data_IF_741103966096
#
_entry.id   IF_741103966096
#
_cell.length_a   1.000
_cell.length_b   1.000
_cell.length_c   1.000
_cell.angle_alpha   90.00
_cell.angle_beta   90.00
_cell.angle_gamma   90.00
#
_symmetry.space_group_name_H-M   'P 1'
#
loop_
_entity.id
_entity.type
_entity.pdbx_description
1 polymer ?
#
# COMPACT_ATOMS: atom_id res chain seq x y z
N UNK A 1 66.25 35.61 -64.10
CA UNK A 1 67.21 36.73 -63.11
C UNK A 1 67.56 36.14 -61.93
N UNK A 2 69.06 36.28 -61.26
CA UNK A 2 69.89 35.49 -60.61
C UNK A 2 69.46 35.38 -58.78
N UNK A 3 69.85 34.29 -58.06
CA UNK A 3 70.30 34.81 -56.48
C UNK A 3 69.58 34.19 -55.79
N UNK A 4 69.91 33.29 -54.69
CA UNK A 4 70.77 33.54 -53.54
C UNK A 4 70.86 33.92 -52.49
N UNK A 5 70.36 32.73 -51.29
CA UNK A 5 70.54 33.62 -49.99
C UNK A 5 70.04 32.52 -49.44
N UNK A 6 70.14 31.62 -48.37
CA UNK A 6 71.47 31.28 -47.63
C UNK A 6 71.17 31.96 -46.04
N UNK A 7 70.72 30.98 -45.13
CA UNK A 7 71.33 31.40 -43.78
C UNK A 7 69.83 31.94 -42.93
N UNK A 8 70.13 31.48 -41.58
CA UNK A 8 70.39 30.57 -40.94
C UNK A 8 69.55 30.53 -39.42
N UNK A 9 69.34 29.47 -38.40
CA UNK A 9 69.30 29.33 -37.06
C UNK A 9 68.81 29.64 -36.48
N UNK A 10 68.37 28.20 -35.74
CA UNK A 10 67.73 28.12 -34.24
C UNK A 10 66.45 27.23 -34.73
N UNK A 11 66.54 25.61 -34.39
CA UNK A 11 67.19 25.27 -33.19
C UNK A 11 66.13 25.17 -32.09
N UNK A 12 65.46 23.67 -32.11
CA UNK A 12 65.31 23.31 -30.75
C UNK A 12 64.15 21.77 -31.26
N UNK A 13 64.70 20.74 -31.42
CA UNK A 13 63.77 18.97 -31.10
C UNK A 13 62.98 19.20 -29.82
N UNK A 14 62.18 18.32 -29.92
CA UNK A 14 61.61 17.48 -28.41
C UNK A 14 61.00 17.69 -27.61
N UNK A 15 59.29 17.96 -27.74
CA UNK A 15 58.80 16.45 -27.58
C UNK A 15 57.30 16.96 -27.60
N UNK A 16 57.35 14.99 -28.19
CA UNK A 16 55.51 14.69 -28.77
C UNK A 16 54.32 15.24 -27.90
N UNK A 17 53.30 15.63 -28.32
CA UNK A 17 52.04 15.37 -27.97
C UNK A 17 51.02 15.02 -28.83
N UNK A 18 50.68 13.44 -28.63
CA UNK A 18 50.23 13.12 -29.94
C UNK A 18 48.31 13.80 -30.02
N UNK A 19 48.17 13.90 -31.57
CA UNK A 19 47.18 14.95 -32.06
C UNK A 19 46.15 13.51 -32.14
N UNK A 20 44.58 14.41 -31.93
CA UNK A 20 43.32 14.18 -32.19
C UNK A 20 43.00 14.47 -33.30
N UNK A 21 41.95 13.86 -33.72
CA UNK A 21 41.18 14.43 -34.42
C UNK A 21 40.96 14.60 -36.23
N UNK A 22 40.35 13.87 -36.76
CA UNK A 22 39.43 14.34 -38.01
C UNK A 22 38.69 12.83 -38.71
N UNK A 23 37.47 12.92 -38.70
CA UNK A 23 36.50 12.53 -39.29
C UNK A 23 35.09 13.18 -39.34
N UNK A 24 34.75 13.82 -40.24
CA UNK A 24 33.49 14.54 -40.09
C UNK A 24 31.90 13.66 -40.68
N UNK A 25 30.80 13.72 -40.31
CA UNK A 25 29.41 13.29 -40.78
C UNK A 25 28.20 13.70 -40.11
N UNK A 26 27.59 14.20 -40.72
CA UNK A 26 25.65 14.28 -40.55
C UNK A 26 25.14 15.13 -39.45
N UNK A 27 24.60 16.21 -39.61
CA UNK A 27 24.01 17.27 -38.57
C UNK A 27 22.19 16.69 -39.35
N UNK A 28 21.60 15.88 -38.43
CA UNK A 28 20.67 15.67 -38.10
C UNK A 28 20.04 16.21 -36.57
N UNK A 29 18.77 16.85 -37.22
CA UNK A 29 18.05 18.14 -36.20
C UNK A 29 17.09 16.76 -35.49
N UNK A 30 17.55 16.44 -34.33
CA UNK A 30 16.03 15.92 -33.31
C UNK A 30 16.20 16.59 -32.22
N UNK A 31 14.65 17.10 -32.64
CA UNK A 31 13.62 18.11 -31.58
C UNK A 31 13.39 16.73 -30.39
N UNK A 32 14.05 16.76 -29.26
CA UNK A 32 13.30 16.27 -28.54
C UNK A 32 12.07 17.20 -27.90
N UNK A 33 11.03 16.30 -28.20
CA UNK A 33 9.71 16.99 -27.86
C UNK A 33 9.53 16.97 -26.56
N UNK A 34 9.70 17.53 -24.99
CA UNK A 34 8.84 17.36 -23.95
C UNK A 34 8.11 16.93 -23.87
N UNK A 35 7.42 15.66 -23.85
CA UNK A 35 6.07 15.27 -23.37
C UNK A 35 5.92 15.39 -22.22
N UNK A 36 4.92 16.59 -21.53
CA UNK A 36 4.64 16.42 -20.48
C UNK A 36 4.79 14.53 -19.50
N UNK A 37 4.47 14.54 -18.89
CA UNK A 37 4.38 13.41 -17.98
C UNK A 37 2.81 13.36 -18.38
N UNK A 38 1.45 12.68 -18.81
CA UNK A 38 0.73 12.50 -18.65
C UNK A 38 0.25 11.38 -17.43
N UNK A 39 0.00 11.72 -15.95
CA UNK A 39 -0.57 11.20 -14.93
C UNK A 39 -1.33 10.01 -15.50
N UNK A 40 -0.64 9.13 -15.18
CA UNK A 40 -1.06 7.43 -15.41
C UNK A 40 -2.01 7.23 -14.62
N UNK A 41 -3.66 7.51 -14.27
CA UNK A 41 -4.67 7.17 -13.88
C UNK A 41 -4.58 5.70 -14.04
N UNK A 42 -4.09 5.05 -12.64
CA UNK A 42 -4.47 3.38 -12.27
C UNK A 42 -6.07 3.69 -12.80
N UNK A 43 -6.72 3.10 -14.03
CA UNK A 43 -8.33 2.56 -13.60
C UNK A 43 -8.55 1.44 -12.27
N UNK A 44 -9.29 1.92 -11.95
CA UNK A 44 -9.84 0.94 -11.38
C UNK A 44 -9.75 -0.54 -11.26
N UNK A 45 -9.22 -1.55 -10.37
CA UNK A 45 -9.20 -2.77 -11.03
C UNK A 45 -10.10 -3.55 -10.06
N UNK A 46 -10.56 -4.09 -10.82
CA UNK A 46 -11.70 -5.46 -10.45
C UNK A 46 -11.11 -6.76 -10.03
N UNK A 47 -11.17 -6.96 -8.71
CA UNK A 47 -10.45 -8.05 -8.25
C UNK A 47 -11.62 -9.24 -8.29
N UNK A 48 -10.87 -10.43 -8.10
CA UNK A 48 -11.67 -11.74 -8.53
C UNK A 48 -12.65 -12.28 -7.22
N UNK A 49 -13.65 -12.52 -7.46
CA UNK A 49 -14.43 -12.96 -5.95
C UNK A 49 -13.99 -14.20 -5.56
N UNK A 50 -14.50 -14.25 -3.71
CA UNK A 50 -13.61 -15.03 -3.23
C UNK A 50 -14.79 -15.74 -2.23
N UNK A 51 -14.91 -16.97 -1.80
CA UNK A 51 -16.13 -18.03 -1.44
C UNK A 51 -15.39 -19.07 -0.69
N UNK A 52 -15.78 -19.32 0.38
CA UNK A 52 -15.47 -20.33 1.45
C UNK A 52 -16.89 -21.03 1.96
N UNK A 53 -17.08 -22.12 2.20
CA UNK A 53 -17.85 -22.98 3.02
C UNK A 53 -17.40 -23.90 4.52
N UNK A 54 -17.95 -24.13 5.10
CA UNK A 54 -17.31 -24.61 6.43
C UNK A 54 -18.81 -25.40 7.53
N UNK A 55 -18.07 -26.59 7.35
CA UNK A 55 -19.66 -27.17 8.17
C UNK A 55 -18.56 -26.76 10.24
N UNK A 56 -19.36 -26.15 10.81
CA UNK A 56 -18.82 -26.26 12.13
C UNK A 56 -18.92 -27.37 13.00
N UNK A 57 -18.41 -27.64 14.40
CA UNK A 57 -18.17 -29.04 15.41
C UNK A 57 -19.93 -29.18 15.01
N UNK A 58 -20.94 -28.09 15.36
CA UNK A 58 -22.51 -28.14 15.83
C UNK A 58 -23.68 -28.48 14.89
N UNK A 59 -22.59 -28.61 13.61
CA UNK A 59 -23.00 -28.91 12.54
C UNK A 59 -24.10 -27.74 11.51
N UNK A 60 -23.22 -26.38 12.05
CA UNK A 60 -23.79 -24.76 11.31
C UNK A 60 -23.16 -25.18 9.81
N UNK A 61 -23.55 -25.00 9.04
CA UNK A 61 -22.94 -24.74 7.48
C UNK A 61 -23.03 -23.18 7.30
N UNK A 62 -21.81 -23.49 7.38
CA UNK A 62 -21.21 -21.79 7.15
C UNK A 62 -20.47 -21.09 5.44
N UNK A 63 -20.83 -20.30 5.16
CA UNK A 63 -20.85 -19.59 4.25
C UNK A 63 -20.17 -18.34 4.25
N UNK A 64 -19.08 -17.54 3.80
CA UNK A 64 -18.49 -16.30 3.73
C UNK A 64 -18.11 -16.33 2.10
N UNK A 65 -18.61 -14.83 1.24
CA UNK A 65 -18.52 -14.47 0.10
C UNK A 65 -17.82 -13.22 0.41
N UNK A 66 -16.78 -12.95 -0.78
CA UNK A 66 -16.65 -11.37 -1.28
C UNK A 66 -16.85 -11.37 -2.46
N UNK A 67 -17.44 -9.95 -3.40
CA UNK A 67 -17.70 -9.91 -4.37
C UNK A 67 -17.83 -8.52 -4.93
N UNK A 68 -18.00 -8.14 -5.79
CA UNK A 68 -18.24 -6.44 -6.41
C UNK A 68 -16.71 -6.02 -5.83
N UNK A 69 -15.55 -6.59 -5.71
CA UNK A 69 -14.28 -6.15 -5.46
C UNK A 69 -14.16 -5.23 -6.75
N UNK A 70 -13.32 -3.83 -5.84
CA UNK A 70 -12.48 -3.37 -7.11
C UNK A 70 -12.02 -1.90 -6.09
N UNK A 71 -10.76 -2.22 -6.78
CA UNK A 71 -9.52 -0.98 -5.93
C UNK A 71 -9.13 0.09 -7.40
N UNK A 72 -9.21 0.99 -6.43
CA UNK A 72 -8.66 2.18 -7.59
C UNK A 72 -7.87 3.12 -6.47
N UNK A 73 -6.66 2.98 -7.48
CA UNK A 73 -5.01 3.44 -7.04
C UNK A 73 -5.50 4.85 -7.46
N UNK A 74 -5.02 6.00 -6.38
CA UNK A 74 -5.08 7.44 -7.21
C UNK A 74 -3.67 7.84 -6.74
N UNK A 75 -3.29 8.84 -7.13
CA UNK A 75 -2.13 9.84 -6.99
C UNK A 75 -2.44 10.07 -5.11
N UNK A 76 -1.67 10.29 -4.45
CA UNK A 76 -1.42 11.10 -2.99
C UNK A 76 -1.95 12.16 -2.66
N UNK A 77 -2.99 12.51 -2.39
CA UNK A 77 -3.17 13.80 -2.06
C UNK A 77 -2.63 15.41 -1.73
N UNK A 78 -1.59 14.89 -1.44
CA UNK A 78 0.07 15.14 -0.88
C UNK A 78 0.93 15.49 -1.26
N UNK A 79 0.98 14.85 -2.89
CA UNK A 79 2.37 14.40 -3.51
C UNK A 79 3.19 13.75 -2.92
N UNK A 80 3.37 12.99 -1.50
CA UNK A 80 4.36 12.44 -0.41
C UNK A 80 4.90 11.29 -1.19
N UNK A 81 6.00 10.98 -1.78
CA UNK A 81 6.95 10.28 -2.32
C UNK A 81 6.51 9.09 -1.84
N UNK A 82 6.70 8.76 -0.42
CA UNK A 82 6.48 7.44 0.21
C UNK A 82 4.83 7.51 0.74
N UNK A 83 4.18 7.92 0.33
CA UNK A 83 2.60 7.84 0.49
C UNK A 83 1.67 7.12 -0.51
N UNK A 84 1.42 6.01 -0.38
CA UNK A 84 0.01 6.02 -1.57
C UNK A 84 -1.55 5.81 -1.21
N UNK A 85 -2.42 6.30 -1.86
CA UNK A 85 -3.45 6.62 -1.30
C UNK A 85 -4.76 5.55 -2.60
N UNK A 86 -5.84 5.21 -1.90
CA UNK A 86 -6.85 4.56 -2.91
C UNK A 86 -7.81 4.62 -2.48
N UNK A 87 -9.09 4.10 -2.88
CA UNK A 87 -10.56 3.89 -2.91
C UNK A 87 -11.19 3.02 -2.95
N UNK A 88 -11.51 1.86 -1.99
CA UNK A 88 -11.96 0.63 -2.17
C UNK A 88 -13.40 0.35 -1.94
N UNK A 89 -13.98 -0.51 -3.12
CA UNK A 89 -15.31 -1.36 -3.31
C UNK A 89 -15.55 -2.16 -3.12
N UNK A 90 -16.80 -2.96 -2.07
CA UNK A 90 -16.15 -4.29 -2.18
C UNK A 90 -17.53 -4.90 -1.25
N UNK A 91 -18.37 -5.79 -1.69
CA UNK A 91 -19.65 -6.47 -0.63
C UNK A 91 -18.70 -7.76 -0.57
N UNK A 92 -19.71 -8.47 1.07
CA UNK A 92 -19.95 -9.68 1.67
C UNK A 92 -20.86 -10.17 2.06
N UNK A 93 -21.03 -11.78 2.34
CA UNK A 93 -21.97 -11.75 2.42
C UNK A 93 -21.49 -13.28 3.26
N UNK A 94 -22.27 -13.19 4.24
CA UNK A 94 -22.34 -14.32 5.38
C UNK A 94 -23.52 -15.20 5.33
N UNK A 95 -23.48 -16.77 5.33
CA UNK A 95 -25.11 -17.13 6.32
C UNK A 95 -24.53 -18.86 6.86
N UNK A 96 -25.45 -18.81 7.74
CA UNK A 96 -25.09 -19.90 8.97
C UNK A 96 -26.74 -20.91 8.52
N UNK A 97 -26.77 -22.12 8.30
CA UNK A 97 -27.82 -22.76 8.12
C UNK A 97 -27.65 -23.93 8.98
N UNK A 98 -28.59 -24.68 9.32
CA UNK A 98 -28.76 -26.31 9.85
C UNK A 98 -28.23 -26.66 10.85
N UNK A 99 -27.59 -25.88 11.80
CA UNK A 99 -27.01 -25.80 13.34
C UNK A 99 -28.33 -26.66 14.15
N UNK A 100 -27.55 -26.94 14.63
CA UNK A 100 -28.41 -28.00 16.24
C UNK A 100 -28.94 -27.08 17.52
N UNK A 101 -27.61 -26.12 17.67
CA UNK A 101 -27.86 -25.11 18.92
C UNK A 101 -28.45 -23.62 18.42
N UNK A 102 -28.48 -22.64 18.56
CA UNK A 102 -28.82 -21.28 18.14
C UNK A 102 -27.83 -20.87 18.56
N UNK A 103 -27.63 -19.59 17.47
CA UNK A 103 -26.72 -18.89 17.98
C UNK A 103 -26.55 -17.74 18.88
N UNK A 104 -25.47 -17.36 19.76
CA UNK A 104 -25.64 -16.80 20.51
C UNK A 104 -25.13 -15.57 20.62
N UNK A 105 -24.11 -15.02 19.90
CA UNK A 105 -23.32 -14.38 19.24
C UNK A 105 -22.43 -14.64 18.30
N UNK A 106 -22.61 -13.73 16.97
CA UNK A 106 -21.71 -13.79 15.76
C UNK A 106 -21.29 -12.21 15.56
N UNK A 107 -20.15 -12.42 14.86
CA UNK A 107 -19.47 -11.26 13.79
C UNK A 107 -19.17 -11.94 12.88
N UNK A 108 -19.29 -10.98 11.88
CA UNK A 108 -19.00 -11.05 10.40
C UNK A 108 -18.26 -9.71 10.00
N UNK A 109 -17.36 -9.34 9.50
CA UNK A 109 -15.84 -8.36 8.97
C UNK A 109 -15.76 -8.34 7.66
N UNK A 110 -15.63 -7.28 7.10
CA UNK A 110 -15.32 -6.94 5.92
C UNK A 110 -13.92 -5.72 6.06
N UNK A 111 -12.58 -6.04 5.67
CA UNK A 111 -11.88 -5.06 5.85
C UNK A 111 -10.84 -5.20 4.77
N UNK A 112 -9.85 -4.62 5.02
CA UNK A 112 -8.59 -4.98 4.13
C UNK A 112 -7.54 -4.84 4.56
N UNK A 113 -6.56 -5.43 4.54
CA UNK A 113 -4.87 -5.38 4.88
C UNK A 113 -4.03 -4.90 4.15
N UNK A 114 -3.27 -4.18 4.60
CA UNK A 114 -2.24 -3.23 4.12
C UNK A 114 -0.87 -3.47 4.52
N UNK A 115 0.15 -3.52 3.68
CA UNK A 115 1.56 -4.11 3.69
C UNK A 115 2.22 -3.41 3.10
N UNK A 116 3.27 -2.48 3.69
CA UNK A 116 4.59 -1.68 2.82
C UNK A 116 5.66 -2.83 2.44
N UNK A 117 6.06 -2.45 1.56
CA UNK A 117 7.35 -3.85 0.93
C UNK A 117 8.53 -2.88 1.73
N UNK A 118 8.99 -1.51 2.03
CA UNK A 118 10.16 -0.94 3.25
C UNK A 118 9.09 -0.07 4.23
N UNK A 119 9.80 -0.11 5.03
CA UNK A 119 8.77 1.02 6.07
C UNK A 119 10.14 2.04 6.26
N UNK A 120 9.75 3.17 5.81
CA UNK A 120 11.11 4.20 5.96
C UNK A 120 10.06 5.70 7.16
N UNK A 121 9.34 5.09 7.38
CA UNK A 121 9.12 6.32 8.78
C UNK A 121 10.18 6.50 9.84
N UNK A 122 11.25 5.24 10.19
CA UNK A 122 12.66 5.57 10.43
C UNK A 122 13.72 6.30 9.89
N UNK A 123 13.47 6.43 8.33
CA UNK A 123 14.43 6.61 7.87
C UNK A 123 14.15 8.13 7.05
N UNK A 124 13.16 8.92 6.92
CA UNK A 124 12.91 10.62 6.43
C UNK A 124 13.60 11.42 7.87
N UNK A 125 15.04 10.79 7.80
CA UNK A 125 16.22 12.52 8.79
C UNK A 125 16.87 11.72 7.52
N UNK A 126 17.09 11.03 6.54
CA UNK A 126 18.56 10.91 5.22
C UNK A 126 18.05 11.93 3.75
N UNK A 127 17.84 12.63 4.40
CA UNK A 127 17.19 14.17 3.18
C UNK A 127 17.81 15.50 2.60
N UNK A 128 18.55 15.70 3.59
CA UNK A 128 19.56 17.12 3.39
C UNK A 128 18.54 18.33 4.20
N UNK A 129 19.64 18.26 5.14
CA UNK A 129 20.44 20.22 5.28
C UNK A 129 22.22 19.17 6.00
N UNK A 130 23.15 19.68 5.21
CA UNK A 130 24.09 19.89 5.95
C UNK A 130 24.33 20.50 7.28
N UNK A 131 24.45 19.94 8.43
CA UNK A 131 24.13 20.58 9.70
C UNK A 131 25.21 19.80 10.69
N UNK A 132 26.66 20.02 10.75
CA UNK A 132 27.27 19.50 11.84
C UNK A 132 26.58 19.47 13.14
N UNK A 133 26.65 18.31 13.80
CA UNK A 133 26.46 18.41 15.09
C UNK A 133 26.27 16.82 15.88
N UNK A 134 27.40 17.22 16.98
CA UNK A 134 27.20 15.94 18.10
C UNK A 134 26.44 15.25 18.75
N UNK A 135 26.28 14.26 18.54
CA UNK A 135 25.30 13.17 19.37
C UNK A 135 25.08 13.97 20.66
N UNK A 136 23.69 13.87 20.63
CA UNK A 136 22.58 14.12 22.09
C UNK A 136 21.37 12.86 21.98
N UNK A 137 21.87 12.08 22.40
CA UNK A 137 20.76 10.96 22.65
C UNK A 137 20.25 12.09 24.62
N UNK A 138 18.71 12.38 24.46
CA UNK A 138 18.35 12.41 25.89
C UNK A 138 16.71 13.01 25.59
N UNK A 139 16.04 12.26 26.03
CA UNK A 139 14.55 12.63 26.65
C UNK A 139 13.50 13.47 26.19
N UNK A 140 12.00 13.28 26.84
CA UNK A 140 11.71 12.41 27.88
C UNK A 140 10.27 12.12 27.87
N UNK A 141 9.77 11.21 28.75
CA UNK A 141 8.33 11.54 29.13
C UNK A 141 6.85 10.59 28.43
N UNK A 142 7.13 9.19 29.23
CA UNK A 142 5.64 8.97 29.98
C UNK A 142 4.67 9.43 30.04
N UNK A 143 3.32 8.92 29.75
CA UNK A 143 2.22 9.08 29.83
C UNK A 143 0.86 8.54 28.80
N UNK A 144 0.44 7.72 28.74
CA UNK A 144 -0.94 7.43 27.79
C UNK A 144 -1.19 6.16 28.52
N UNK A 145 -2.09 6.12 29.36
CA UNK A 145 -2.48 5.42 30.60
C UNK A 145 -3.63 3.96 29.72
N UNK A 146 -3.63 2.66 30.32
CA UNK A 146 -4.39 1.64 29.58
C UNK A 146 -5.56 1.45 30.08
N UNK A 147 -6.52 2.21 29.64
CA UNK A 147 -8.29 1.76 30.18
C UNK A 147 -9.19 2.90 29.23
N UNK A 148 -9.57 2.29 28.28
CA UNK A 148 -10.89 2.62 27.68
C UNK A 148 -11.83 1.43 27.06
N UNK A 149 -12.47 0.71 28.25
CA UNK A 149 -13.17 -0.11 28.18
C UNK A 149 -15.07 0.79 28.48
N UNK A 150 -16.01 0.86 28.34
CA UNK A 150 -17.23 0.99 28.60
C UNK A 150 -17.62 1.84 26.76
N UNK A 151 -18.81 1.18 26.18
CA UNK A 151 -20.00 0.87 26.19
C UNK A 151 -20.89 1.38 25.56
N UNK A 152 -21.80 0.82 25.00
CA UNK A 152 -22.72 2.05 24.29
C UNK A 152 -22.95 1.93 23.02
N UNK A 153 -24.51 1.16 22.51
CA UNK A 153 -24.39 0.77 20.78
C UNK A 153 -24.35 2.20 19.95
N UNK A 154 -24.08 1.74 18.90
CA UNK A 154 -23.90 2.61 17.79
C UNK A 154 -22.70 2.23 16.83
N UNK A 155 -22.93 1.85 15.61
CA UNK A 155 -21.71 1.16 14.58
C UNK A 155 -21.20 2.64 14.60
N UNK A 156 -19.73 2.44 14.76
CA UNK A 156 -18.55 3.45 14.97
C UNK A 156 -17.48 3.10 13.44
N UNK A 157 -18.45 3.53 12.48
CA UNK A 157 -17.10 3.30 11.36
C UNK A 157 -16.16 4.54 11.73
N UNK A 158 -15.18 4.21 12.83
CA UNK A 158 -14.17 5.10 12.51
C UNK A 158 -12.39 4.60 12.02
N UNK A 159 -12.64 5.34 10.57
CA UNK A 159 -11.45 5.36 9.87
C UNK A 159 -10.22 5.40 10.74
N UNK A 160 -9.72 4.52 11.56
CA UNK A 160 -7.99 4.54 12.56
C UNK A 160 -7.65 4.21 11.11
N UNK A 161 -6.86 5.38 10.94
CA UNK A 161 -5.46 5.97 10.15
C UNK A 161 -4.53 5.38 11.36
N UNK A 162 -4.34 3.79 11.71
CA UNK A 162 -2.78 3.92 12.09
C UNK A 162 -1.40 4.01 11.49
N UNK A 163 -0.56 4.82 12.01
CA UNK A 163 0.74 5.49 11.42
C UNK A 163 1.52 3.75 11.32
N UNK A 164 1.52 3.22 10.17
CA UNK A 164 1.88 1.78 9.87
C UNK A 164 3.61 1.63 10.53
N UNK A 165 3.88 0.32 11.39
CA UNK A 165 4.97 0.70 12.06
C UNK A 165 5.54 -0.35 11.33
N UNK A 166 7.50 -0.40 11.27
CA UNK A 166 7.85 -1.16 10.17
C UNK A 166 7.69 -2.58 10.35
N UNK A 167 7.64 -2.73 8.62
CA UNK A 167 7.55 -4.38 8.15
C UNK A 167 6.06 -5.04 8.72
N UNK A 168 4.90 -4.40 9.43
CA UNK A 168 3.65 -4.93 9.69
C UNK A 168 2.43 -4.87 8.80
N UNK A 169 1.98 -6.15 8.88
CA UNK A 169 0.58 -5.81 7.97
C UNK A 169 -0.25 -5.54 9.12
N UNK A 170 -1.29 -4.49 8.52
CA UNK A 170 -2.31 -3.97 9.66
C UNK A 170 -3.75 -3.94 8.55
N UNK A 171 -4.51 -4.57 9.77
CA UNK A 171 -6.17 -5.21 8.97
C UNK A 171 -6.90 -3.90 10.08
N UNK A 172 -7.45 -3.49 8.73
CA UNK A 172 -8.56 -2.38 9.04
C UNK A 172 -9.69 -3.02 8.72
N UNK A 173 -10.55 -3.12 10.16
CA UNK A 173 -11.82 -3.67 9.49
C UNK A 173 -12.62 -2.34 9.53
N UNK A 174 -13.11 -2.20 8.60
CA UNK A 174 -13.81 -1.27 7.71
C UNK A 174 -15.27 -1.18 8.11
N UNK A 175 -16.03 -2.49 8.24
CA UNK A 175 -17.91 -2.61 8.31
C UNK A 175 -17.77 -3.87 9.29
N UNK A 176 -18.80 -3.95 10.05
CA UNK A 176 -19.15 -5.50 10.68
C UNK A 176 -20.46 -5.15 10.57
N UNK A 177 -20.83 -6.39 11.17
CA UNK A 177 -22.37 -6.71 11.55
C UNK A 177 -22.52 -8.40 12.34
N UNK A 178 -23.44 -8.17 13.04
CA UNK A 178 -23.82 -10.08 13.59
C UNK A 178 -24.86 -10.39 12.51
N UNK A 179 -25.12 -11.51 12.44
CA UNK A 179 -25.83 -12.48 11.30
C UNK A 179 -27.45 -12.01 12.40
N UNK A 180 -28.59 -12.17 10.61
CA UNK A 180 -29.62 -11.97 11.73
C UNK A 180 -30.39 -13.30 11.92
N UNK A 181 -31.58 -13.32 12.79
CA UNK A 181 -32.11 -14.63 13.01
C UNK A 181 -32.43 -15.76 11.97
N UNK A 182 -32.50 -15.46 10.58
CA UNK A 182 -32.51 -16.20 9.57
C UNK A 182 -30.61 -16.31 9.60
N UNK A 183 -30.00 -16.41 10.04
CA UNK A 183 -28.33 -16.60 9.80
C UNK A 183 -27.61 -15.84 8.31
N UNK A 184 -28.24 -14.72 8.27
CA UNK A 184 -27.80 -13.94 7.14
C UNK A 184 -27.19 -13.16 7.46
N UNK A 185 -25.65 -12.21 7.37
CA UNK A 185 -25.69 -10.82 7.11
C UNK A 185 -25.00 -10.21 5.66
N UNK A 186 -24.91 -8.76 5.10
CA UNK A 186 -24.80 -8.48 3.97
C UNK A 186 -24.01 -7.29 4.35
N UNK A 187 -22.44 -7.42 4.25
CA UNK A 187 -21.67 -6.04 4.49
C UNK A 187 -21.26 -5.37 3.03
N UNK A 188 -21.48 -3.82 2.90
CA UNK A 188 -21.04 -3.11 1.54
C UNK A 188 -20.41 -2.36 2.13
N UNK A 189 -19.08 -1.91 1.28
CA UNK A 189 -18.29 -0.97 1.68
C UNK A 189 -18.34 -0.41 -0.17
N UNK A 190 -18.52 1.11 -0.14
CA UNK A 190 -18.79 1.82 -1.07
C UNK A 190 -17.34 2.99 -1.35
N UNK A 191 -16.59 3.07 -1.83
CA UNK A 191 -16.08 4.22 -2.23
C UNK A 191 -14.88 4.31 -1.12
N UNK A 192 -14.38 3.81 -0.21
CA UNK A 192 -13.65 3.84 0.80
C UNK A 192 -12.10 4.08 0.65
N UNK A 193 -12.03 5.74 1.10
CA UNK A 193 -10.87 6.05 1.40
C UNK A 193 -10.18 5.01 2.05
N UNK A 194 -8.85 4.44 1.20
CA UNK A 194 -7.61 4.25 2.10
C UNK A 194 -6.09 4.78 1.84
N UNK A 195 -5.47 5.02 2.67
CA UNK A 195 -3.86 5.77 2.89
C UNK A 195 -3.18 4.95 3.44
N UNK A 196 -1.62 4.64 2.79
CA UNK A 196 -0.80 4.11 3.62
C UNK A 196 0.34 4.97 3.71
N UNK A 197 0.66 5.85 4.98
CA UNK A 197 1.76 6.88 4.95
C UNK A 197 3.50 6.00 5.26
N UNK A 198 4.76 6.79 5.06
CA UNK A 198 5.84 6.55 4.91
C UNK A 198 6.17 4.91 4.80
N UNK A 199 5.28 4.93 3.57
CA UNK A 199 5.94 3.40 2.76
C UNK A 199 7.03 3.62 1.41
N UNK A 200 7.88 3.14 1.99
CA UNK A 200 9.37 3.28 1.13
C UNK A 200 8.93 1.93 -0.19
N UNK A 201 8.36 2.42 -1.20
CA UNK A 201 8.24 1.48 -2.54
C UNK A 201 7.14 1.11 -2.65
N UNK A 202 6.50 -0.22 -2.97
CA UNK A 202 4.92 -0.28 -3.79
C UNK A 202 4.53 -0.73 -2.08
N UNK A 203 2.74 -0.64 -2.08
CA UNK A 203 2.64 -0.87 -0.94
C UNK A 203 0.98 -1.86 -1.79
N UNK A 204 1.05 -3.14 -0.71
CA UNK A 204 -0.27 -3.96 -1.37
C UNK A 204 -1.01 -4.15 -0.24
N UNK A 205 -2.20 -3.96 -0.81
CA UNK A 205 -3.56 -4.28 -0.31
C UNK A 205 -3.78 -5.89 -0.72
N UNK A 206 -4.79 -5.86 0.42
CA UNK A 206 -5.57 -7.80 0.42
C UNK A 206 -7.01 -7.53 1.29
N UNK A 207 -8.35 -7.86 0.60
CA UNK A 207 -9.43 -7.77 1.31
C UNK A 207 -9.53 -9.11 2.15
N UNK A 208 -10.16 -8.88 3.06
CA UNK A 208 -10.46 -10.37 4.29
C UNK A 208 -12.00 -10.03 4.39
N UNK A 209 -12.30 -10.97 4.72
CA UNK A 209 -13.95 -11.23 5.57
C UNK A 209 -13.50 -12.37 6.72
N UNK A 210 -13.66 -12.21 7.76
CA UNK A 210 -14.31 -12.87 8.61
C UNK A 210 -15.19 -12.99 10.17
N UNK A 211 -15.57 -14.40 9.64
CA UNK A 211 -17.34 -14.56 10.71
C UNK A 211 -16.12 -15.81 11.71
N UNK A 212 -17.01 -14.82 12.92
CA UNK A 212 -16.82 -15.86 13.94
C UNK A 212 -18.70 -16.14 14.17
N UNK A 213 -19.05 -17.19 14.50
CA UNK A 213 -20.04 -17.94 15.21
C UNK A 213 -19.86 -18.22 16.89
N UNK A 214 -21.01 -18.24 17.82
CA UNK A 214 -20.78 -19.05 19.50
C UNK A 214 -22.45 -19.10 19.25
N UNK A 215 -22.29 -20.90 19.59
CA UNK A 215 -23.23 -21.67 20.53
C UNK A 215 -22.97 -22.22 21.90
N UNK A 216 -24.26 -22.34 22.43
CA UNK A 216 -23.66 -23.12 23.71
C UNK A 216 -22.95 -24.05 23.82
N UNK A 217 -22.43 -24.89 22.86
CA UNK A 217 -21.85 -26.08 22.97
C UNK A 217 -20.11 -25.64 21.61
N UNK A 218 -20.35 -24.63 20.89
CA UNK A 218 -18.99 -24.29 20.20
C UNK A 218 -18.76 -23.04 19.42
N UNK A 219 -17.60 -22.72 19.06
CA UNK A 219 -16.63 -21.58 18.79
C UNK A 219 -16.36 -21.74 17.44
N UNK A 220 -17.07 -21.02 16.90
CA UNK A 220 -16.02 -21.04 15.41
C UNK A 220 -15.75 -20.26 14.86
N UNK A 221 -14.73 -20.05 14.24
CA UNK A 221 -14.47 -18.34 13.42
C UNK A 221 -13.08 -19.20 12.19
N UNK A 222 -13.42 -18.36 11.41
CA UNK A 222 -12.42 -18.53 9.98
C UNK A 222 -12.88 -17.61 9.13
N UNK A 223 -11.29 -16.76 8.05
CA UNK A 223 -11.50 -16.06 7.41
C UNK A 223 -11.27 -16.29 6.12
N UNK A 224 -11.87 -16.00 4.66
CA UNK A 224 -11.45 -15.52 3.64
C UNK A 224 -10.39 -14.58 3.13
N UNK A 225 -9.37 -14.50 1.91
CA UNK A 225 -8.59 -13.31 1.95
C UNK A 225 -8.48 -13.23 -0.20
N UNK A 226 -8.77 -12.11 -0.27
CA UNK A 226 -8.67 -11.73 -1.74
C UNK A 226 -7.29 -12.01 -2.51
N UNK A 227 -6.98 -12.10 -3.78
CA UNK A 227 -5.71 -11.94 -4.15
C UNK A 227 -5.17 -10.36 -3.73
N UNK A 228 -3.64 -10.46 -3.50
CA UNK A 228 -3.53 -8.88 -3.03
C UNK A 228 -2.83 -8.31 -4.34
N UNK A 229 -3.34 -6.98 -4.19
CA UNK A 229 -2.56 -5.94 -5.80
C UNK A 229 -2.13 -4.86 -4.62
N UNK A 230 -1.77 -4.20 -5.66
CA UNK A 230 -0.87 -3.12 -5.32
C UNK A 230 -1.75 -1.01 -5.73
N UNK A 231 -1.20 -0.62 -4.55
CA UNK A 231 -2.26 0.55 -4.51
C UNK A 231 -0.75 1.97 -4.74
#
# INVERSE_FOLDING_TARGET
MPQRGRNDSGGAVVKFVKRSCAVVGAVAATLCGFGAPVPARAEPMAMPPQFYEKVSRDGWHLSIRIDGETVNAVPNLAAAANSREGFVTASATATATGGSNPITDSLFILGYELGCQSDVSAGLNIGGTAGIGPSLALGLGNDIAPGASIGGGGGLAGFVQTVVQPGVIVDLPMTNMALNDSGQSMLDIDNLHIKADACGGDVTIRSYAYLRISTAEAHTQFAIYGEPTKI
#
